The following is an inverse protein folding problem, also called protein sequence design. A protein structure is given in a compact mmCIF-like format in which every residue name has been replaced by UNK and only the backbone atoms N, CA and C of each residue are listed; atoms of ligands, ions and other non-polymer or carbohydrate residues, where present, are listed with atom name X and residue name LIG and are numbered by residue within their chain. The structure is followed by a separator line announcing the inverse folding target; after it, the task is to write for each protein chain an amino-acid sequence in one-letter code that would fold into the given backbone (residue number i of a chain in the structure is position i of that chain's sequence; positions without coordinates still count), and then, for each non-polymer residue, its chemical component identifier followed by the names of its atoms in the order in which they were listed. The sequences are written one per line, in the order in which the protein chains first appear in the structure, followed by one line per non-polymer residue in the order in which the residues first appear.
data_IF_395594013128
#
_entry.id   IF_395594013128
#
_cell.length_a   1.000
_cell.length_b   1.000
_cell.length_c   1.000
_cell.angle_alpha   90.00
_cell.angle_beta   90.00
_cell.angle_gamma   90.00
#
_symmetry.space_group_name_H-M   'P 1'
#
loop_
_entity.id
_entity.type
_entity.pdbx_description
1 polymer ?
#
# COMPACT_ATOMS: atom_id res chain seq x y z
N UNK A 1 -4.29 -20.88 13.16
CA UNK A 1 -3.80 -20.18 12.16
C UNK A 1 -4.10 -18.55 13.08
N UNK A 2 -5.02 -17.96 13.42
CA UNK A 2 -5.12 -16.88 14.66
C UNK A 2 -4.10 -16.77 15.82
N UNK A 3 -3.95 -18.27 16.24
CA UNK A 3 -3.08 -17.84 16.87
C UNK A 3 -1.42 -17.94 17.14
N UNK A 4 -0.86 -19.06 15.84
CA UNK A 4 0.27 -18.82 15.32
C UNK A 4 0.54 -17.41 14.94
N UNK A 5 -0.18 -16.67 14.43
CA UNK A 5 -0.12 -15.16 13.93
C UNK A 5 -0.21 -14.30 15.04
N UNK A 6 -0.36 -14.26 16.44
CA UNK A 6 -0.43 -14.13 17.55
C UNK A 6 0.66 -13.77 18.05
N UNK A 7 1.16 -15.41 18.04
CA UNK A 7 2.53 -15.58 18.91
C UNK A 7 3.61 -15.04 18.08
N UNK A 8 3.71 -15.08 16.38
CA UNK A 8 4.89 -14.33 15.61
C UNK A 8 4.79 -12.88 15.67
N UNK A 9 3.46 -12.17 15.90
CA UNK A 9 3.57 -10.78 16.03
C UNK A 9 4.14 -10.36 17.43
N UNK A 10 3.72 -11.43 18.50
CA UNK A 10 4.26 -10.83 19.91
C UNK A 10 5.85 -10.96 20.18
N UNK A 11 6.26 -12.42 19.08
CA UNK A 11 7.71 -12.84 19.35
C UNK A 11 8.92 -11.50 18.03
N UNK A 12 7.77 -11.23 17.37
CA UNK A 12 8.87 -10.20 16.71
C UNK A 12 9.08 -8.69 17.62
N UNK A 13 8.10 -7.88 18.43
CA UNK A 13 8.51 -6.66 19.08
C UNK A 13 8.94 -6.80 20.33
N UNK A 14 9.23 -8.63 20.76
CA UNK A 14 9.66 -8.50 22.49
C UNK A 14 11.13 -8.96 22.66
N UNK A 15 11.61 -9.06 23.32
CA UNK A 15 12.90 -9.06 23.48
C UNK A 15 12.73 -10.95 23.41
N UNK A 16 14.12 -11.86 22.92
CA UNK A 16 14.20 -13.29 22.61
C UNK A 16 13.73 -14.13 23.98
N UNK A 17 14.56 -13.37 25.73
CA UNK A 17 14.14 -14.31 25.91
C UNK A 17 12.70 -14.03 26.85
N UNK A 18 12.21 -13.04 26.62
CA UNK A 18 10.82 -12.77 26.84
C UNK A 18 9.70 -13.39 26.06
N UNK A 19 9.93 -13.74 25.13
CA UNK A 19 9.56 -15.06 24.05
C UNK A 19 9.20 -16.07 24.49
N UNK A 20 10.31 -16.26 25.08
CA UNK A 20 10.96 -18.02 25.61
C UNK A 20 10.14 -17.81 26.76
N UNK A 21 10.01 -16.94 27.57
CA UNK A 21 9.53 -16.86 29.07
C UNK A 21 8.06 -17.13 28.83
N UNK A 22 7.33 -16.21 27.89
CA UNK A 22 6.01 -16.46 27.28
C UNK A 22 5.66 -17.76 27.24
N UNK A 23 6.09 -18.10 26.03
CA UNK A 23 6.35 -19.84 25.21
C UNK A 23 6.41 -20.70 26.52
N UNK A 24 6.78 -20.49 27.95
CA UNK A 24 7.08 -21.61 28.61
C UNK A 24 5.89 -21.17 29.40
N UNK A 25 5.02 -20.11 30.30
CA UNK A 25 4.39 -20.16 30.30
C UNK A 25 2.79 -20.45 29.80
N UNK A 26 3.09 -20.34 28.72
CA UNK A 26 1.91 -20.45 27.86
C UNK A 26 1.88 -22.34 27.71
N UNK A 27 2.75 -23.38 27.47
CA UNK A 27 3.15 -24.53 27.46
C UNK A 27 3.66 -25.27 28.21
N UNK A 28 3.15 -26.42 28.84
CA UNK A 28 3.49 -26.98 29.66
C UNK A 28 4.84 -27.75 29.32
N UNK A 29 5.77 -27.58 30.38
CA UNK A 29 7.16 -28.43 29.77
C UNK A 29 7.37 -29.37 28.91
N UNK A 30 6.45 -31.03 29.51
CA UNK A 30 6.84 -32.00 28.40
C UNK A 30 6.41 -31.55 26.86
N UNK A 31 4.74 -30.43 26.79
CA UNK A 31 4.69 -30.50 25.77
C UNK A 31 5.63 -29.58 24.63
N UNK A 32 6.66 -28.37 25.45
CA UNK A 32 7.34 -27.80 24.62
C UNK A 32 8.39 -28.58 23.47
N UNK A 33 8.97 -29.88 24.41
CA UNK A 33 9.81 -30.68 23.40
C UNK A 33 9.09 -30.78 22.47
N UNK A 34 7.86 -31.67 22.40
CA UNK A 34 7.84 -32.58 21.51
C UNK A 34 6.94 -31.46 20.49
N UNK A 35 6.23 -29.89 20.90
CA UNK A 35 6.17 -29.38 20.36
C UNK A 35 6.98 -28.28 19.32
N UNK A 36 7.85 -28.25 20.19
CA UNK A 36 9.03 -27.34 19.24
C UNK A 36 9.53 -28.93 18.01
N UNK A 37 9.89 -30.21 18.09
CA UNK A 37 10.58 -31.11 17.35
C UNK A 37 8.88 -31.49 16.74
N UNK A 38 7.85 -31.13 16.33
CA UNK A 38 6.72 -31.71 15.67
C UNK A 38 6.56 -30.22 14.61
N UNK A 39 6.34 -28.82 15.27
CA UNK A 39 6.23 -27.74 14.56
C UNK A 39 7.46 -27.02 14.35
N UNK A 40 8.03 -26.66 14.69
CA UNK A 40 9.37 -26.06 14.60
C UNK A 40 10.32 -26.86 13.71
N UNK A 41 11.02 -27.56 14.29
CA UNK A 41 12.25 -28.95 13.75
C UNK A 41 12.19 -28.62 11.74
N UNK A 42 10.55 -29.16 11.82
CA UNK A 42 10.38 -29.24 9.81
C UNK A 42 10.78 -28.16 9.12
N UNK A 43 10.07 -26.75 10.20
CA UNK A 43 10.54 -25.53 9.47
C UNK A 43 11.99 -25.14 9.28
N UNK A 44 12.30 -25.00 10.68
CA UNK A 44 13.82 -24.49 10.71
C UNK A 44 15.00 -25.97 9.79
N UNK A 45 14.78 -27.59 9.80
CA UNK A 45 15.34 -28.31 9.04
C UNK A 45 15.00 -27.79 7.17
N UNK A 46 14.05 -27.37 7.07
CA UNK A 46 13.83 -26.85 5.54
C UNK A 46 15.12 -26.04 5.05
N UNK A 47 15.50 -26.64 3.87
CA UNK A 47 16.45 -25.35 3.11
C UNK A 47 17.91 -25.86 3.68
N UNK A 48 18.24 -26.59 4.72
CA UNK A 48 19.55 -26.90 5.28
C UNK A 48 20.21 -27.74 4.27
N UNK A 49 19.22 -28.64 3.33
CA UNK A 49 20.06 -29.92 2.62
C UNK A 49 21.06 -29.20 1.51
N UNK A 50 22.18 -29.77 2.27
CA UNK A 50 23.51 -29.37 1.22
C UNK A 50 23.61 -29.87 0.47
N UNK A 51 23.22 -31.04 -0.22
CA UNK A 51 23.32 -31.94 -1.38
C UNK A 51 22.78 -31.44 -2.69
N UNK A 52 22.06 -30.43 -2.81
CA UNK A 52 21.23 -29.62 -4.08
C UNK A 52 21.21 -28.15 -3.35
N UNK A 53 21.65 -27.54 -4.77
CA UNK A 53 21.26 -25.93 -4.61
C UNK A 53 19.70 -25.74 -4.98
N UNK A 54 18.70 -25.56 -3.88
CA UNK A 54 17.34 -25.25 -3.99
C UNK A 54 17.29 -24.09 -4.15
N UNK A 55 16.56 -24.01 -5.40
CA UNK A 55 16.26 -22.58 -6.01
C UNK A 55 14.84 -21.90 -4.93
N UNK A 56 13.58 -23.11 -4.37
CA UNK A 56 12.43 -23.24 -3.42
C UNK A 56 13.07 -22.61 -1.84
N UNK A 57 11.94 -21.08 -1.95
CA UNK A 57 12.12 -20.56 -0.90
C UNK A 57 12.38 -21.46 0.81
N UNK A 58 12.35 -21.26 2.00
CA UNK A 58 11.80 -22.19 2.92
C UNK A 58 10.73 -21.48 3.54
N UNK A 59 9.92 -23.20 3.94
CA UNK A 59 8.88 -22.81 5.11
C UNK A 59 9.03 -21.62 5.97
N UNK A 60 7.96 -20.47 6.21
CA UNK A 60 7.32 -20.09 7.13
C UNK A 60 6.81 -20.32 8.02
N UNK A 61 6.72 -19.89 9.29
CA UNK A 61 5.29 -20.03 9.79
C UNK A 61 4.44 -19.61 10.24
N UNK A 62 4.27 -17.91 9.42
CA UNK A 62 3.41 -17.32 9.43
C UNK A 62 2.54 -17.13 8.22
N UNK A 63 1.29 -16.99 7.68
CA UNK A 63 1.32 -16.47 5.81
C UNK A 63 1.84 -15.16 5.88
N UNK A 64 2.19 -14.48 6.82
CA UNK A 64 2.47 -13.02 6.64
C UNK A 64 4.03 -13.07 7.21
N UNK A 65 4.68 -12.53 5.90
CA UNK A 65 6.04 -11.84 6.35
C UNK A 65 7.28 -12.81 5.77
N UNK A 66 6.96 -13.63 4.14
CA UNK A 66 8.16 -14.20 3.86
C UNK A 66 9.25 -13.33 3.70
N UNK A 67 9.54 -12.44 3.52
CA UNK A 67 10.28 -11.17 3.63
C UNK A 67 11.20 -11.12 5.14
N UNK A 68 10.91 -11.81 5.86
CA UNK A 68 11.06 -11.75 7.18
C UNK A 68 11.40 -13.11 7.90
N UNK A 69 11.67 -14.15 7.03
CA UNK A 69 12.03 -15.58 6.99
C UNK A 69 13.08 -15.71 8.08
N UNK A 70 14.36 -15.04 7.33
CA UNK A 70 15.19 -15.29 8.28
C UNK A 70 15.47 -15.02 9.70
N UNK A 71 14.14 -14.32 10.28
CA UNK A 71 14.37 -13.37 11.62
C UNK A 71 13.56 -14.78 12.39
N UNK A 72 12.71 -14.94 11.35
CA UNK A 72 11.78 -16.04 12.33
C UNK A 72 12.50 -17.05 12.37
N UNK A 73 13.24 -17.66 11.44
CA UNK A 73 14.48 -19.10 12.13
C UNK A 73 15.26 -18.41 12.84
N UNK A 74 15.72 -17.09 13.43
CA UNK A 74 16.79 -16.98 14.61
C UNK A 74 15.66 -17.08 15.74
N UNK A 75 14.49 -16.68 15.64
CA UNK A 75 13.74 -16.91 16.55
C UNK A 75 13.26 -18.08 17.11
N UNK A 76 13.16 -18.93 16.05
CA UNK A 76 12.74 -20.64 16.54
C UNK A 76 14.12 -21.08 17.20
N UNK A 77 15.30 -20.94 16.36
CA UNK A 77 16.16 -21.33 16.76
C UNK A 77 16.57 -21.08 18.53
N UNK A 78 16.88 -20.12 18.54
CA UNK A 78 16.51 -19.47 20.22
C UNK A 78 16.06 -20.07 20.83
N UNK A 79 14.45 -20.06 20.42
CA UNK A 79 13.30 -20.57 21.24
C UNK A 79 13.40 -22.73 21.47
N UNK A 80 14.00 -23.05 20.43
CA UNK A 80 14.25 -24.72 20.40
C UNK A 80 15.38 -24.87 21.55
N UNK A 81 16.46 -23.62 21.44
CA UNK A 81 17.58 -24.34 21.56
C UNK A 81 18.31 -23.68 23.15
N UNK A 82 17.92 -22.71 23.32
CA UNK A 82 18.07 -21.38 24.61
C UNK A 82 17.79 -22.47 25.66
N UNK A 83 16.84 -22.93 26.14
CA UNK A 83 16.79 -24.11 27.07
C UNK A 83 17.45 -25.23 27.49
N UNK A 84 18.05 -25.93 26.76
CA UNK A 84 19.28 -26.83 26.57
C UNK A 84 20.46 -26.40 26.64
N UNK A 85 20.52 -24.90 26.10
CA UNK A 85 22.16 -24.59 26.11
C UNK A 85 22.54 -23.83 27.25
N UNK A 86 22.74 -24.23 28.51
CA UNK A 86 23.33 -23.91 30.01
C UNK A 86 25.25 -24.53 30.24
N UNK A 87 25.70 -23.42 31.11
CA UNK A 87 26.76 -24.02 31.09
C UNK A 87 26.97 -25.52 32.15
N UNK A 88 27.81 -26.09 31.32
CA UNK A 88 27.91 -27.42 31.84
C UNK A 88 27.57 -28.37 31.25
N UNK A 89 26.37 -28.36 30.24
CA UNK A 89 25.72 -28.91 29.50
C UNK A 89 26.56 -29.75 28.14
N UNK A 90 27.02 -30.98 27.95
CA UNK A 90 27.89 -31.24 27.04
C UNK A 90 26.82 -31.04 26.11
N UNK A 91 27.84 -31.17 24.41
CA UNK A 91 27.21 -30.61 23.10
C UNK A 91 26.45 -31.77 22.85
N UNK A 92 26.72 -32.99 23.38
CA UNK A 92 25.78 -34.29 22.64
C UNK A 92 24.45 -34.57 23.50
N UNK A 93 24.18 -33.73 24.72
CA UNK A 93 23.43 -33.74 25.86
C UNK A 93 21.98 -32.40 25.16
N UNK A 94 22.44 -31.76 23.74
CA UNK A 94 21.49 -30.73 23.55
C UNK A 94 20.92 -31.24 22.35
N UNK A 95 19.36 -31.39 22.15
CA UNK A 95 18.85 -32.17 21.36
C UNK A 95 18.77 -31.19 20.17
N UNK A 96 19.07 -30.07 20.16
CA UNK A 96 18.80 -29.18 18.90
C UNK A 96 20.22 -28.61 18.93
N UNK A 97 21.39 -28.97 19.24
CA UNK A 97 22.11 -28.51 18.42
C UNK A 97 22.84 -29.07 17.03
N UNK A 98 22.49 -30.20 16.76
CA UNK A 98 22.57 -30.44 15.15
C UNK A 98 22.20 -29.45 14.21
N UNK A 99 21.00 -28.68 14.40
CA UNK A 99 20.25 -27.45 13.76
C UNK A 99 21.07 -26.33 13.52
N UNK A 100 21.49 -25.59 15.16
CA UNK A 100 22.31 -24.81 15.16
C UNK A 100 23.64 -25.22 14.26
N UNK A 101 24.56 -25.49 14.64
CA UNK A 101 25.00 -26.14 14.07
C UNK A 101 25.42 -26.25 12.48
N UNK A 102 24.39 -27.02 11.91
CA UNK A 102 23.93 -26.78 10.47
C UNK A 102 23.65 -25.40 10.30
N UNK A 103 22.83 -24.37 10.92
CA UNK A 103 23.18 -23.30 10.39
C UNK A 103 24.33 -21.98 10.18
N UNK A 104 25.26 -22.73 11.34
CA UNK A 104 26.45 -22.08 11.15
C UNK A 104 26.77 -22.42 10.06
N UNK A 105 27.15 -23.70 9.73
CA UNK A 105 27.87 -23.78 8.26
C UNK A 105 27.45 -22.55 7.04
N UNK A 106 25.72 -22.61 7.08
CA UNK A 106 25.23 -21.83 6.41
C UNK A 106 25.45 -20.26 6.26
N UNK A 107 25.46 -19.92 7.30
CA UNK A 107 25.92 -18.39 8.00
C UNK A 107 27.39 -17.88 7.53
N UNK A 108 27.99 -19.04 7.70
CA UNK A 108 29.90 -18.39 7.83
C UNK A 108 30.50 -19.58 6.79
N UNK A 109 31.06 -19.79 5.98
CA UNK A 109 30.70 -18.78 4.67
C UNK A 109 29.27 -18.84 4.26
N UNK A 110 28.47 -17.73 3.83
CA UNK A 110 27.14 -17.31 3.41
C UNK A 110 26.17 -17.82 1.92
N UNK A 111 27.03 -18.98 1.66
CA UNK A 111 26.83 -19.39 0.15
C UNK A 111 25.74 -20.06 0.46
N UNK A 112 25.03 -20.96 1.31
CA UNK A 112 23.87 -21.15 1.60
C UNK A 112 22.58 -20.67 1.37
N UNK A 113 23.11 -19.36 2.28
CA UNK A 113 22.23 -18.52 2.65
C UNK A 113 21.92 -17.31 1.76
N UNK A 114 22.47 -17.27 1.10
CA UNK A 114 22.53 -16.30 -0.78
C UNK A 114 21.91 -17.15 -1.47
N UNK A 115 22.33 -18.74 -1.68
CA UNK A 115 21.65 -19.30 -2.50
C UNK A 115 19.94 -19.51 -2.34
N UNK A 116 19.55 -19.21 -1.18
CA UNK A 116 18.28 -19.19 -0.79
C UNK A 116 17.48 -17.97 -1.35
N UNK A 117 16.75 -18.09 -2.56
CA UNK A 117 15.96 -17.03 -3.48
C UNK A 117 15.06 -16.10 -2.70
N UNK A 118 15.74 -14.69 -1.66
CA UNK A 118 15.13 -13.89 -0.99
C UNK A 118 15.31 -12.86 -0.71
N UNK A 119 14.78 -11.78 0.02
CA UNK A 119 15.14 -10.32 0.12
C UNK A 119 15.21 -10.49 1.85
N UNK A 120 16.80 -11.16 1.64
CA UNK A 120 17.54 -11.36 3.14
C UNK A 120 17.81 -9.45 3.53
N UNK A 121 17.83 -9.10 3.98
CA UNK A 121 18.93 -7.49 4.53
C UNK A 121 20.10 -8.18 4.95
N UNK A 122 21.21 -7.57 5.21
CA UNK A 122 22.53 -7.78 5.66
C UNK A 122 21.96 -7.53 7.14
N UNK A 123 21.39 -6.79 7.97
CA UNK A 123 21.04 -6.62 9.16
C UNK A 123 20.22 -8.11 9.92
N UNK A 124 19.42 -8.68 8.84
CA UNK A 124 18.76 -10.25 9.28
C UNK A 124 19.87 -11.20 9.38
N UNK A 125 20.97 -10.93 8.42
CA UNK A 125 21.64 -12.30 8.91
C UNK A 125 22.62 -11.95 9.62
N UNK A 126 23.40 -10.62 10.04
CA UNK A 126 24.37 -10.37 11.46
C UNK A 126 22.95 -10.66 12.54
N UNK A 127 21.81 -10.36 12.79
CA UNK A 127 20.83 -11.06 13.43
C UNK A 127 21.38 -12.56 13.69
N UNK A 128 20.57 -13.03 12.72
CA UNK A 128 20.57 -14.54 12.54
C UNK A 128 22.35 -14.91 12.86
N UNK A 129 23.21 -14.54 12.31
CA UNK A 129 24.41 -15.08 12.69
C UNK A 129 25.01 -14.43 14.25
N UNK A 130 24.49 -13.94 14.65
CA UNK A 130 24.61 -13.09 16.40
C UNK A 130 23.94 -14.03 17.10
N UNK A 131 22.60 -14.94 16.75
CA UNK A 131 21.99 -15.96 17.59
C UNK A 131 22.57 -17.11 17.58
N UNK A 132 22.93 -17.24 16.34
CA UNK A 132 23.58 -19.08 16.26
C UNK A 132 25.13 -18.96 17.26
N UNK A 133 26.06 -17.70 16.47
CA UNK A 133 26.91 -17.61 18.00
C UNK A 133 26.59 -17.96 18.82
N UNK A 134 26.23 -17.11 19.86
CA UNK A 134 25.36 -17.33 21.25
C UNK A 134 25.15 -18.20 21.26
N UNK A 135 24.10 -19.20 20.85
CA UNK A 135 23.38 -20.57 21.20
C UNK A 135 24.64 -21.47 21.04
N UNK A 136 25.50 -21.72 20.12
CA UNK A 136 26.64 -22.58 20.41
C UNK A 136 28.13 -22.10 21.23
N UNK A 137 28.12 -21.37 21.94
CA UNK A 137 28.94 -20.39 22.66
C UNK A 137 28.33 -20.90 23.94
N UNK A 138 27.44 -21.33 24.41
CA UNK A 138 26.58 -21.54 25.66
C UNK A 138 26.39 -20.70 26.50
N UNK A 139 26.19 -19.34 25.63
CA UNK A 139 25.29 -17.91 26.29
C UNK A 139 24.40 -17.15 25.06
N UNK A 140 23.42 -18.03 25.71
CA UNK A 140 21.71 -17.54 25.05
C UNK A 140 21.54 -16.07 25.82
N UNK A 141 22.09 -15.54 26.72
CA UNK A 141 21.88 -14.68 27.73
C UNK A 141 22.59 -13.37 26.96
N UNK A 142 23.98 -13.75 26.08
CA UNK A 142 24.43 -12.02 25.25
C UNK A 142 23.35 -11.44 23.74
N UNK A 143 22.53 -12.61 23.67
CA UNK A 143 21.46 -11.86 22.31
C UNK A 143 19.60 -11.98 22.97
N UNK A 144 19.29 -12.58 24.76
CA UNK A 144 18.43 -12.18 24.88
C UNK A 144 17.67 -11.11 25.09
N UNK A 145 18.50 -9.86 25.31
CA UNK A 145 17.79 -8.28 25.01
C UNK A 145 17.37 -8.06 23.32
N UNK A 146 17.83 -8.79 22.43
CA UNK A 146 17.51 -8.74 21.34
C UNK A 146 16.04 -8.46 20.94
N UNK A 147 15.89 -7.27 20.09
CA UNK A 147 14.71 -7.73 19.96
C UNK A 147 14.75 -7.64 18.48
N UNK A 148 13.83 -8.81 17.57
CA UNK A 148 13.83 -8.94 16.52
C UNK A 148 13.46 -8.08 15.25
N UNK A 149 12.34 -6.95 15.58
CA UNK A 149 12.32 -5.97 14.21
C UNK A 149 12.98 -4.88 14.98
N UNK A 150 13.78 -4.59 15.83
CA UNK A 150 14.88 -3.75 15.71
C UNK A 150 16.16 -4.13 14.95
N UNK A 151 16.46 -5.51 14.86
CA UNK A 151 17.12 -6.08 14.52
C UNK A 151 17.31 -5.87 12.48
N UNK A 152 16.02 -6.39 12.49
CA UNK A 152 15.72 -5.58 10.54
C UNK A 152 16.19 -4.06 10.75
N UNK A 153 16.82 -3.26 11.59
CA UNK A 153 16.03 -1.79 11.57
C UNK A 153 15.22 -1.60 10.71
N UNK A 154 13.93 -2.45 11.19
CA UNK A 154 12.51 -1.70 10.32
C UNK A 154 12.40 -0.61 11.50
N UNK A 155 12.44 0.19 10.79
CA UNK A 155 12.35 1.74 11.50
C UNK A 155 13.17 1.92 12.66
N UNK A 156 13.02 3.19 13.29
CA UNK A 156 13.02 3.61 14.38
C UNK A 156 12.25 3.26 14.94
N UNK A 157 11.08 1.97 15.05
CA UNK A 157 9.91 1.96 15.71
C UNK A 157 9.84 2.54 17.01
N UNK A 158 9.21 4.23 16.80
CA UNK A 158 9.03 4.63 17.99
C UNK A 158 8.97 4.12 19.12
N UNK A 159 9.43 5.42 20.29
CA UNK A 159 9.48 4.73 21.55
C UNK A 159 8.23 4.62 21.91
N UNK A 160 6.83 5.21 21.12
CA UNK A 160 5.65 5.13 21.13
C UNK A 160 4.64 4.01 20.68
N UNK A 161 5.30 3.32 20.29
CA UNK A 161 4.37 1.43 19.90
C UNK A 161 4.10 0.37 21.08
N UNK A 162 4.73 1.10 22.49
CA UNK A 162 4.21 0.60 23.69
C UNK A 162 2.79 -0.13 23.60
N UNK A 163 1.61 0.80 23.15
CA UNK A 163 0.62 0.73 22.97
C UNK A 163 -0.42 0.09 22.21
N UNK A 164 -0.09 -0.34 20.98
CA UNK A 164 -0.71 -0.94 19.70
C UNK A 164 -1.07 -2.83 20.37
N UNK A 165 -1.93 -3.51 19.65
CA UNK A 165 -1.52 -4.99 19.78
C UNK A 165 -0.45 -5.65 18.68
N UNK A 166 0.07 -6.24 19.41
CA UNK A 166 1.57 -6.90 18.67
C UNK A 166 1.34 -7.14 17.32
N UNK A 167 0.10 -8.05 17.03
CA UNK A 167 -0.53 -8.12 15.73
C UNK A 167 -0.69 -6.96 15.10
N UNK A 168 -1.20 -5.91 15.55
CA UNK A 168 -1.60 -4.96 14.54
C UNK A 168 -0.10 -3.68 14.17
N UNK A 169 0.43 -3.59 15.12
CA UNK A 169 1.95 -2.79 15.31
C UNK A 169 2.55 -4.34 13.94
N UNK A 170 2.65 -5.27 14.13
CA UNK A 170 3.28 -6.36 12.99
C UNK A 170 2.65 -6.34 11.23
N UNK A 171 1.33 -6.24 11.26
CA UNK A 171 0.78 -5.20 10.14
C UNK A 171 1.07 -4.48 9.75
N UNK A 172 1.28 -3.47 10.54
CA UNK A 172 1.57 -1.83 10.05
C UNK A 172 3.04 -1.91 9.55
N UNK A 173 3.53 -2.39 10.42
CA UNK A 173 5.48 -2.29 9.86
C UNK A 173 5.48 -3.25 9.09
N UNK A 174 4.75 -4.45 8.37
CA UNK A 174 4.39 -5.26 7.18
C UNK A 174 4.41 -4.24 5.93
N UNK A 175 3.13 -3.59 6.22
CA UNK A 175 2.22 -2.78 5.47
C UNK A 175 3.64 -1.42 4.85
N UNK A 176 3.86 -0.81 5.74
CA UNK A 176 5.06 0.07 5.66
C UNK A 176 6.33 -0.71 4.58
N UNK A 177 6.87 -1.62 5.17
CA UNK A 177 7.87 -2.07 4.39
C UNK A 177 6.99 -2.61 2.71
N UNK A 178 6.35 -3.31 2.60
CA UNK A 178 5.98 -3.58 1.48
C UNK A 178 5.71 -2.18 0.44
N UNK A 179 5.31 -1.02 1.33
CA UNK A 179 5.08 0.01 0.49
C UNK A 179 6.16 1.23 0.15
N UNK A 180 6.89 0.43 0.61
CA UNK A 180 8.51 1.29 0.63
C UNK A 180 9.33 0.11 -0.61
N UNK A 181 8.72 -0.82 -0.41
CA UNK A 181 9.99 -1.91 -1.32
C UNK A 181 9.23 -1.81 -2.96
N UNK A 182 7.99 -1.22 -2.67
CA UNK A 182 7.27 -0.83 -3.92
C UNK A 182 8.05 0.25 -5.36
N UNK A 183 8.54 1.41 -4.22
CA UNK A 183 9.76 2.16 -5.28
C UNK A 183 10.64 1.44 -5.53
N UNK A 184 11.10 0.30 -5.27
CA UNK A 184 12.63 -0.37 -6.19
C UNK A 184 12.07 -1.62 -6.56
N UNK A 185 10.65 -2.39 -6.60
CA UNK A 185 9.86 -3.46 -6.92
C UNK A 185 9.05 -3.19 -7.35
N UNK A 186 8.85 -4.36 -8.33
CA UNK A 186 6.97 -4.21 -7.85
C UNK A 186 6.36 -5.62 -7.38
N UNK A 187 5.25 -5.64 -6.45
CA UNK A 187 4.48 -6.36 -5.63
C UNK A 187 4.22 -7.21 -6.33
N UNK A 188 4.08 -8.46 -5.97
CA UNK A 188 3.52 -9.79 -6.42
C UNK A 188 1.92 -9.80 -6.03
N UNK A 189 0.68 -10.83 -6.97
CA UNK A 189 -0.13 -10.68 -6.82
C UNK A 189 -0.88 -10.72 -5.02
N UNK A 190 -0.10 -11.65 -4.33
CA UNK A 190 -0.61 -12.30 -2.98
C UNK A 190 -0.16 -10.80 -2.47
N UNK A 191 1.17 -10.20 -2.18
CA UNK A 191 1.30 -9.00 -1.73
C UNK A 191 0.30 -8.01 -2.03
N UNK A 192 0.29 -7.95 -3.01
CA UNK A 192 -1.21 -6.68 -3.57
C UNK A 192 -2.49 -6.70 -2.82
N UNK A 193 -2.83 -7.54 -3.08
CA UNK A 193 -3.97 -8.79 -2.72
C UNK A 193 -3.89 -8.47 -0.86
N UNK A 194 -3.10 -8.80 -0.40
CA UNK A 194 -3.01 -8.86 1.16
C UNK A 194 -2.84 -7.35 1.45
N UNK A 195 -1.92 -6.17 0.90
CA UNK A 195 -2.19 -5.06 1.65
C UNK A 195 -3.47 -4.14 0.80
N UNK A 196 -4.00 -4.24 0.46
CA UNK A 196 -4.90 -3.66 -0.39
C UNK A 196 -6.19 -4.05 0.71
N UNK A 197 -6.15 -5.36 1.08
CA UNK A 197 -6.77 -6.22 2.26
C UNK A 197 -6.74 -5.29 3.67
N UNK A 198 -5.27 -5.00 3.83
CA UNK A 198 -5.05 -4.59 4.73
C UNK A 198 -5.43 -3.15 5.20
N UNK A 199 -5.06 -2.48 3.39
CA UNK A 199 -5.53 -0.51 3.59
C UNK A 199 -7.40 -0.63 3.78
N UNK A 200 -8.36 -1.54 3.79
CA UNK A 200 -9.28 -1.61 3.32
C UNK A 200 -9.64 -1.37 4.97
N UNK A 201 -9.66 -2.35 5.52
CA UNK A 201 -9.66 -2.67 7.12
C UNK A 201 -8.94 -1.88 7.78
N UNK A 202 -7.91 -1.24 7.60
CA UNK A 202 -7.75 0.19 8.29
C UNK A 202 -9.01 1.22 8.21
N UNK A 203 -8.55 1.58 6.85
CA UNK A 203 -10.02 2.74 6.15
C UNK A 203 -11.43 2.30 7.31
N UNK A 204 -12.04 1.23 7.37
CA UNK A 204 -13.18 0.92 7.86
C UNK A 204 -13.08 1.16 9.71
N UNK A 205 -12.18 0.85 10.00
CA UNK A 205 -11.50 1.17 11.31
C UNK A 205 -11.19 2.64 11.89
N UNK A 206 -10.75 3.47 10.92
CA UNK A 206 -10.90 4.62 10.66
C UNK A 206 -12.04 5.19 10.57
N UNK A 207 -12.79 4.60 9.66
CA UNK A 207 -14.39 5.71 9.38
C UNK A 207 -15.37 5.20 10.90
N UNK A 208 -14.91 4.35 11.81
CA UNK A 208 -16.08 3.58 12.49
C UNK A 208 -15.32 4.22 13.96
N UNK A 209 -14.41 5.44 13.93
CA UNK A 209 -13.98 5.98 15.10
C UNK A 209 -13.26 5.24 16.11
N UNK A 210 -12.50 3.73 15.74
CA UNK A 210 -11.77 3.27 16.65
C UNK A 210 -10.43 3.95 16.47
N UNK A 211 -10.39 5.52 16.43
CA UNK A 211 -9.36 6.21 16.54
C UNK A 211 -8.00 6.23 16.93
N UNK A 212 -7.75 6.17 18.09
CA UNK A 212 -6.50 6.00 18.50
C UNK A 212 -5.37 5.03 17.70
N UNK A 213 -5.71 3.68 18.35
CA UNK A 213 -4.68 2.73 18.03
C UNK A 213 -5.02 2.68 16.16
N UNK A 214 -5.70 2.96 15.69
CA UNK A 214 -5.51 2.86 14.10
C UNK A 214 -4.84 3.89 13.16
N UNK A 215 -5.08 4.72 14.08
CA UNK A 215 -4.97 6.34 13.73
C UNK A 215 -3.20 6.38 14.07
N UNK A 216 -2.29 5.87 15.14
CA UNK A 216 -1.19 5.54 15.41
C UNK A 216 -0.47 4.62 14.38
N UNK A 217 -1.44 3.32 13.85
CA UNK A 217 -0.90 2.42 13.33
C UNK A 217 -0.99 2.70 11.50
N UNK A 218 -1.36 3.66 11.47
CA UNK A 218 -1.70 4.33 9.93
C UNK A 218 -0.21 5.55 10.02
N UNK A 219 -0.40 6.26 11.00
CA UNK A 219 0.92 7.21 11.20
C UNK A 219 2.05 6.26 11.30
N UNK A 220 2.22 5.37 11.68
CA UNK A 220 3.62 4.66 11.87
C UNK A 220 3.36 3.77 10.59
N UNK A 221 2.38 3.49 9.72
CA UNK A 221 2.80 2.89 8.66
C UNK A 221 3.18 4.05 7.35
N UNK A 222 2.84 5.10 7.71
CA UNK A 222 2.97 6.68 6.83
C UNK A 222 4.00 7.40 7.28
N UNK A 223 4.53 7.30 8.44
CA UNK A 223 5.45 8.48 9.07
C UNK A 223 7.00 8.60 8.88
N UNK A 224 7.47 7.11 8.60
CA UNK A 224 8.73 6.43 9.67
C UNK A 224 9.68 6.08 7.89
N UNK A 225 9.17 6.45 6.72
CA UNK A 225 10.22 6.96 5.89
C UNK A 225 11.30 8.19 6.49
N UNK A 226 12.39 8.04 6.04
CA UNK A 226 13.40 9.31 6.99
C UNK A 226 13.57 10.58 6.22
N UNK A 227 12.09 10.86 5.34
CA UNK A 227 12.39 12.52 5.02
C UNK A 227 10.48 12.70 5.75
N UNK A 228 10.69 13.93 7.03
CA UNK A 228 9.16 14.30 7.60
C UNK A 228 8.11 14.27 6.35
N UNK A 229 6.97 13.76 6.88
CA UNK A 229 5.20 14.00 5.87
C UNK A 229 5.44 12.95 4.43
N UNK A 230 5.14 11.98 4.75
CA UNK A 230 4.55 11.23 4.08
C UNK A 230 3.00 10.63 3.55
N UNK A 231 2.21 10.73 4.42
CA UNK A 231 0.73 10.38 4.15
C UNK A 231 0.00 10.18 2.86
N UNK A 232 0.66 11.23 1.91
CA UNK A 232 0.09 11.49 0.63
C UNK A 232 1.15 11.95 -0.79
N UNK A 233 2.24 11.52 -0.50
CA UNK A 233 3.44 12.00 -1.33
C UNK A 233 2.87 10.95 -2.58
N UNK A 234 2.50 12.34 -3.90
CA UNK A 234 2.43 12.35 -5.18
C UNK A 234 2.78 10.88 -5.92
N UNK A 235 4.15 11.29 -5.79
CA UNK A 235 5.07 9.85 -6.39
C UNK A 235 4.78 8.69 -5.54
N UNK A 236 4.42 8.02 -4.56
CA UNK A 236 4.02 6.69 -3.86
C UNK A 236 2.74 6.48 -4.62
N UNK A 237 1.78 7.28 -4.50
CA UNK A 237 0.21 7.01 -5.39
C UNK A 237 0.69 6.62 -6.52
N UNK A 238 1.29 7.83 -7.52
CA UNK A 238 2.11 7.08 -9.11
C UNK A 238 2.65 5.92 -9.19
N UNK A 239 3.47 5.74 -8.69
CA UNK A 239 4.09 4.19 -8.03
C UNK A 239 3.44 3.58 -7.78
N UNK A 240 2.61 3.14 -7.14
CA UNK A 240 1.50 2.36 -6.77
C UNK A 240 0.59 1.90 -8.10
N UNK A 241 0.19 3.24 -8.49
CA UNK A 241 -0.65 3.31 -9.24
C UNK A 241 -0.22 2.75 -10.97
N UNK A 242 0.76 2.79 -10.84
CA UNK A 242 1.06 1.88 -12.03
C UNK A 242 1.07 -0.15 -12.02
N UNK A 243 0.79 0.14 -10.80
CA UNK A 243 1.00 -1.69 -10.41
C UNK A 243 -0.79 -1.91 -10.26
N UNK A 244 -1.23 -1.53 -9.66
CA UNK A 244 -2.48 -1.67 -9.42
C UNK A 244 -3.17 -0.38 -8.86
N UNK A 245 -4.01 -0.07 -9.74
CA UNK A 245 -4.93 1.34 -9.69
C UNK A 245 -6.01 1.36 -8.49
N UNK A 246 -6.68 0.16 -7.89
CA UNK A 246 -7.51 0.22 -6.65
C UNK A 246 -6.44 0.07 -5.40
N UNK A 247 -5.03 -0.50 -5.70
CA UNK A 247 -4.61 -0.20 -4.73
C UNK A 247 -4.08 1.39 -4.16
N UNK A 248 -3.87 1.85 -4.90
CA UNK A 248 -3.46 3.05 -5.14
C UNK A 248 -4.38 4.36 -4.71
N UNK A 249 -5.54 3.79 -5.12
CA UNK A 249 -7.17 4.68 -4.75
C UNK A 249 -6.93 4.38 -3.22
N UNK A 250 -7.01 3.04 -2.68
CA UNK A 250 -7.33 2.79 -1.01
C UNK A 250 -6.40 3.23 -0.23
N UNK A 251 -4.78 3.24 -0.54
CA UNK A 251 -4.03 4.29 -0.30
C UNK A 251 -4.03 5.64 -0.01
N UNK A 252 -4.50 6.33 -0.99
CA UNK A 252 -4.94 7.94 -0.76
C UNK A 252 -6.32 8.54 0.11
N UNK A 253 -7.01 7.26 -0.09
CA UNK A 253 -8.81 7.11 1.23
C UNK A 253 -8.30 7.15 2.01
N UNK A 254 -7.71 5.74 2.55
CA UNK A 254 -7.09 5.65 3.97
C UNK A 254 -5.88 6.89 4.35
N UNK A 255 -5.06 7.73 3.75
CA UNK A 255 -4.44 8.84 4.30
C UNK A 255 -5.00 10.00 4.34
N UNK A 256 -6.00 10.26 3.40
CA UNK A 256 -7.59 11.27 3.96
C UNK A 256 -7.98 11.26 5.20
N UNK A 257 -8.04 10.32 5.64
CA UNK A 257 -8.60 9.73 6.95
C UNK A 257 -8.15 10.29 8.19
N UNK A 258 -6.77 10.40 7.73
CA UNK A 258 -5.50 10.59 8.99
C UNK A 258 -6.13 11.97 9.71
N UNK A 259 -5.80 12.06 11.26
CA UNK A 259 -6.03 13.64 11.52
C UNK A 259 -4.73 14.57 11.05
N UNK A 260 -5.26 15.75 11.35
CA UNK A 260 -4.22 17.04 10.71
C UNK A 260 -3.17 17.02 11.54
N UNK A 261 -3.55 16.75 12.35
CA UNK A 261 -2.50 16.54 13.54
C UNK A 261 -1.19 15.49 12.83
N UNK A 262 -1.10 14.91 11.99
CA UNK A 262 -0.45 13.91 11.41
C UNK A 262 -0.06 14.58 9.93
N UNK A 263 -0.66 15.39 9.31
CA UNK A 263 -0.18 15.83 8.40
C UNK A 263 0.78 17.07 8.32
N UNK A 264 1.52 16.71 7.85
CA UNK A 264 2.46 18.70 7.96
C UNK A 264 1.21 19.73 7.42
N UNK A 265 1.52 20.67 8.11
CA UNK A 265 0.46 22.02 7.96
C UNK A 265 0.23 22.49 6.36
N UNK A 266 1.68 22.04 5.49
CA UNK A 266 1.29 22.02 4.01
C UNK A 266 0.29 21.29 3.58
N UNK A 267 -0.31 20.40 4.11
CA UNK A 267 -1.17 19.24 3.29
C UNK A 267 -2.52 19.40 2.99
N UNK A 268 -2.73 21.23 3.71
CA UNK A 268 -3.86 21.34 3.82
C UNK A 268 -4.38 22.25 2.12
N UNK A 269 -2.82 22.82 1.90
CA UNK A 269 -3.18 23.50 0.32
C UNK A 269 -3.51 22.72 -0.51
N UNK A 270 -4.00 23.09 -1.48
CA UNK A 270 -4.82 22.64 -2.72
C UNK A 270 -4.09 22.14 -3.25
N UNK A 271 -2.12 22.53 -3.93
CA UNK A 271 -1.61 21.96 -4.24
C UNK A 271 -1.25 20.53 -4.31
N UNK A 272 -1.53 19.73 -3.14
CA UNK A 272 -0.79 18.22 -3.29
C UNK A 272 -2.16 17.47 -4.47
N UNK A 273 -3.30 17.90 -4.42
CA UNK A 273 -4.06 17.11 -5.52
C UNK A 273 -3.65 17.52 -7.13
N UNK A 274 -3.36 18.55 -6.77
CA UNK A 274 -2.35 19.38 -8.26
C UNK A 274 -1.35 18.45 -8.55
N UNK A 275 -0.38 18.10 -7.64
CA UNK A 275 1.23 17.38 -7.35
C UNK A 275 0.49 15.91 -7.83
N UNK A 276 -0.73 15.91 -6.90
CA UNK A 276 -1.07 14.21 -6.95
C UNK A 276 -1.70 13.86 -8.83
N UNK A 277 -2.05 14.75 -9.23
CA UNK A 277 -2.74 14.82 -10.98
C UNK A 277 -1.40 15.02 -11.94
N UNK A 278 -0.47 15.59 -11.51
CA UNK A 278 1.10 15.74 -12.24
C UNK A 278 1.79 14.52 -11.77
N UNK A 279 1.79 13.91 -10.99
CA UNK A 279 2.69 12.68 -10.91
C UNK A 279 2.60 11.44 -11.65
N UNK A 280 1.27 11.72 -11.37
CA UNK A 280 -0.11 10.82 -12.30
C UNK A 280 0.13 10.74 -13.53
N UNK A 281 0.54 11.72 -14.55
CA UNK A 281 0.64 12.10 -15.74
C UNK A 281 2.30 12.06 -16.43
N UNK A 282 3.29 12.44 -15.67
CA UNK A 282 4.63 12.18 -15.28
C UNK A 282 5.05 10.84 -16.08
N UNK A 283 4.83 9.69 -15.60
CA UNK A 283 4.54 8.29 -16.38
C UNK A 283 3.25 8.08 -17.83
N UNK A 284 3.97 8.23 -18.98
CA UNK A 284 3.01 8.37 -19.89
C UNK A 284 2.55 6.94 -20.39
N UNK A 285 3.64 5.97 -20.61
CA UNK A 285 3.71 4.55 -20.39
C UNK A 285 2.39 4.01 -19.09
N UNK A 286 2.09 4.15 -17.92
CA UNK A 286 1.08 3.72 -17.13
C UNK A 286 -0.21 4.74 -16.94
N UNK A 287 -0.53 5.12 -18.53
CA UNK A 287 -1.31 6.69 -18.11
C UNK A 287 -2.99 6.26 -17.83
N UNK A 288 -3.21 4.66 -18.74
CA UNK A 288 -4.52 3.92 -18.40
C UNK A 288 -4.46 3.93 -16.86
N UNK A 289 -3.63 3.11 -16.63
CA UNK A 289 -3.64 2.48 -14.45
C UNK A 289 -3.58 4.10 -14.07
N UNK A 290 -3.12 5.01 -13.95
CA UNK A 290 -3.33 6.60 -13.43
C UNK A 290 -4.66 6.53 -13.62
N UNK A 291 -5.33 6.65 -14.96
CA UNK A 291 -6.77 7.12 -15.38
C UNK A 291 -7.58 5.72 -14.41
N UNK A 292 -7.78 4.63 -14.25
CA UNK A 292 -8.29 4.27 -14.07
C UNK A 292 -8.93 4.50 -12.06
N UNK A 293 -7.34 4.73 -11.59
CA UNK A 293 -7.70 5.35 -10.19
C UNK A 293 -7.82 6.66 -9.99
N UNK A 294 -8.10 7.55 -11.08
CA UNK A 294 -8.75 8.90 -10.96
C UNK A 294 -10.17 8.27 -11.24
N UNK A 295 -10.60 7.61 -11.78
CA UNK A 295 -12.11 6.98 -11.85
C UNK A 295 -12.24 6.95 -10.72
N UNK A 296 -11.79 5.48 -9.64
CA UNK A 296 -12.19 5.48 -8.01
C UNK A 296 -12.37 6.38 -7.59
N UNK A 297 -11.25 7.40 -7.58
CA UNK A 297 -11.02 8.82 -6.70
C UNK A 297 -12.56 9.83 -6.83
N UNK A 298 -13.04 9.85 -8.25
CA UNK A 298 -13.66 10.63 -8.29
C UNK A 298 -15.73 9.45 -8.26
N UNK A 299 -15.14 8.97 -7.97
CA UNK A 299 -16.61 8.09 -7.26
C UNK A 299 -16.35 7.99 -5.78
N UNK A 300 -15.62 8.40 -5.34
CA UNK A 300 -15.30 8.08 -3.88
C UNK A 300 -16.80 8.98 -2.92
N UNK A 301 -16.94 8.73 -2.21
CA UNK A 301 -18.25 9.20 -0.94
C UNK A 301 -17.74 9.39 -0.03
N UNK A 302 -15.95 9.62 0.20
CA UNK A 302 -15.18 9.95 1.17
C UNK A 302 -14.91 11.51 1.71
N UNK A 303 -14.75 11.64 2.49
CA UNK A 303 -14.38 12.86 2.78
C UNK A 303 -13.24 13.35 3.39
N UNK A 304 -12.21 14.59 3.19
CA UNK A 304 -11.12 14.76 4.09
C UNK A 304 -11.36 15.84 4.99
N UNK A 305 -11.08 16.05 6.34
CA UNK A 305 -10.96 16.94 7.10
C UNK A 305 -8.97 17.78 6.48
N UNK A 306 -9.56 19.13 6.08
CA UNK A 306 -8.89 19.76 5.65
C UNK A 306 -8.75 21.37 6.60
N UNK A 307 -7.55 21.79 7.11
CA UNK A 307 -7.86 23.08 7.86
C UNK A 307 -7.07 24.13 7.06
N UNK A 308 -8.29 25.10 6.43
CA UNK A 308 -8.37 26.43 5.46
C UNK A 308 -6.91 27.24 5.93
N UNK A 309 -6.54 28.25 4.99
CA UNK A 309 -5.41 28.93 5.28
C UNK A 309 -6.08 30.24 6.95
N UNK A 310 -7.30 30.49 6.70
CA UNK A 310 -8.55 31.53 7.61
C UNK A 310 -8.23 30.60 9.06
N UNK A 311 -7.88 29.24 9.28
CA UNK A 311 -7.52 28.64 10.46
C UNK A 311 -8.63 27.87 10.39
N UNK A 312 -9.87 27.88 9.75
CA UNK A 312 -11.08 26.91 9.85
C UNK A 312 -10.92 25.52 9.15
N UNK A 313 -11.74 24.65 10.01
CA UNK A 313 -11.88 23.50 9.45
C UNK A 313 -12.59 23.09 8.99
N UNK A 314 -12.46 22.92 7.36
CA UNK A 314 -13.37 22.12 6.32
C UNK A 314 -13.09 20.55 6.41
N UNK A 315 -14.88 19.99 6.10
CA UNK A 315 -14.86 18.73 5.74
C UNK A 315 -15.00 18.71 4.18
N UNK A 316 -13.99 18.35 3.26
CA UNK A 316 -13.93 18.14 1.59
C UNK A 316 -14.22 16.86 1.09
N UNK A 317 -14.80 17.42 0.04
CA UNK A 317 -15.45 15.44 -0.90
C UNK A 317 -14.13 15.29 -1.28
N UNK A 318 -13.72 13.97 -1.46
CA UNK A 318 -12.34 13.48 -2.02
C UNK A 318 -12.79 13.44 -3.69
N UNK A 319 -14.10 13.01 -3.88
CA UNK A 319 -14.88 13.22 -5.59
C UNK A 319 -14.44 14.51 -5.70
N UNK A 320 -14.96 15.71 -5.17
CA UNK A 320 -14.66 16.88 -5.72
C UNK A 320 -13.57 17.65 -5.91
N UNK A 321 -12.39 17.32 -4.95
CA UNK A 321 -10.91 17.43 -4.94
C UNK A 321 -10.29 16.91 -5.76
N UNK A 322 -10.26 15.40 -6.18
CA UNK A 322 -9.94 14.61 -7.84
C UNK A 322 -11.21 15.12 -9.04
N UNK A 323 -12.41 15.70 -8.94
CA UNK A 323 -12.55 15.66 -10.33
C UNK A 323 -12.28 17.69 -10.31
N UNK A 324 -11.71 18.07 -9.27
CA UNK A 324 -11.62 19.64 -9.42
C UNK A 324 -9.90 20.33 -9.38
N UNK A 325 -9.60 19.53 -8.99
CA UNK A 325 -7.77 19.77 -8.47
C UNK A 325 -7.21 18.90 -9.41
N UNK A 326 -7.51 17.25 -9.09
CA UNK A 326 -6.70 16.80 -9.84
C UNK A 326 -6.99 15.41 -10.89
N UNK A 327 -8.19 15.40 -11.93
CA UNK A 327 -7.78 15.28 -13.02
C UNK A 327 -7.69 16.55 -13.92
N UNK A 328 -7.80 17.46 -13.70
CA UNK A 328 -7.95 19.50 -14.79
C UNK A 328 -6.25 19.26 -14.38
N UNK A 329 -5.61 18.82 -13.25
CA UNK A 329 -4.19 18.85 -13.67
C UNK A 329 -3.25 17.51 -14.32
N UNK A 330 -4.05 16.71 -13.47
CA UNK A 330 -2.94 15.06 -15.07
C UNK A 330 -3.74 15.82 -16.47
N UNK A 331 -4.50 16.02 -16.84
CA UNK A 331 -5.50 16.57 -18.20
C UNK A 331 -4.21 17.39 -19.05
N UNK A 332 -3.98 18.55 -18.14
CA UNK A 332 -3.33 19.56 -18.61
C UNK A 332 -2.18 19.00 -18.54
N UNK A 333 -1.10 18.38 -18.22
CA UNK A 333 0.11 17.36 -18.39
C UNK A 333 -0.04 16.58 -19.35
N UNK A 334 -1.06 16.03 -19.83
CA UNK A 334 -1.23 14.59 -20.89
C UNK A 334 -1.02 15.90 -21.82
N UNK A 335 -2.19 16.86 -22.06
CA UNK A 335 -2.44 17.77 -23.26
C UNK A 335 -1.25 18.68 -23.64
N UNK A 336 -0.29 19.30 -22.82
CA UNK A 336 0.55 19.57 -22.84
C UNK A 336 1.84 18.79 -23.52
N UNK A 337 2.24 17.65 -23.01
CA UNK A 337 2.73 16.29 -23.39
C UNK A 337 2.36 15.95 -24.81
N UNK A 338 1.27 15.74 -24.98
CA UNK A 338 0.87 15.63 -26.50
C UNK A 338 0.85 16.58 -27.26
N UNK A 339 1.09 18.21 -26.59
CA UNK A 339 2.05 19.41 -27.97
C UNK A 339 3.40 19.09 -28.01
N UNK A 340 4.29 18.98 -27.14
CA UNK A 340 5.34 19.02 -27.19
C UNK A 340 5.91 17.68 -28.16
N UNK A 341 5.24 16.26 -28.11
CA UNK A 341 5.31 15.20 -28.91
C UNK A 341 4.62 14.31 -29.05
N UNK A 342 4.08 14.67 -30.54
CA UNK A 342 2.85 13.96 -30.62
C UNK A 342 2.91 12.31 -30.72
N UNK A 343 2.25 11.67 -29.42
CA UNK A 343 2.16 10.52 -29.99
C UNK A 343 0.36 9.82 -29.85
N UNK A 344 0.14 9.32 -31.32
CA UNK A 344 -0.92 9.19 -31.22
C UNK A 344 -1.78 7.85 -30.39
N UNK A 345 -1.05 7.29 -29.68
CA UNK A 345 -1.92 6.40 -28.39
C UNK A 345 -2.13 7.08 -27.68
N UNK A 346 -1.23 7.93 -27.00
CA UNK A 346 -1.62 9.41 -25.47
C UNK A 346 -2.77 10.15 -26.73
N UNK A 347 -2.93 10.29 -27.52
CA UNK A 347 -3.69 11.61 -27.86
C UNK A 347 -5.35 10.55 -28.07
N UNK A 348 -5.21 9.38 -28.56
CA UNK A 348 -6.25 8.71 -28.43
C UNK A 348 -7.05 8.48 -26.75
N UNK A 349 -5.89 8.05 -25.72
CA UNK A 349 -5.90 7.85 -24.44
C UNK A 349 -6.88 9.29 -23.85
N UNK A 350 -6.00 10.53 -24.37
CA UNK A 350 -6.34 11.78 -23.30
C UNK A 350 -8.10 11.73 -24.20
N UNK A 351 -8.27 11.66 -25.43
CA UNK A 351 -9.50 12.25 -25.87
C UNK A 351 -10.75 11.17 -25.65
N UNK A 352 -10.35 10.32 -25.80
CA UNK A 352 -11.59 8.61 -25.12
C UNK A 352 -11.31 9.09 -23.82
N UNK A 353 -10.81 9.30 -22.64
CA UNK A 353 -10.89 9.26 -21.22
C UNK A 353 -11.26 10.30 -20.73
N UNK A 354 -11.14 11.59 -21.42
CA UNK A 354 -11.38 12.89 -20.90
C UNK A 354 -13.16 13.09 -21.72
N UNK A 355 -13.55 12.46 -22.69
CA UNK A 355 -14.97 12.47 -23.51
C UNK A 355 -15.56 11.21 -22.71
N UNK A 356 -14.98 10.30 -21.77
CA UNK A 356 -15.91 9.65 -20.76
C UNK A 356 -15.96 10.19 -19.55
N UNK A 357 -14.99 10.61 -18.78
CA UNK A 357 -15.23 11.51 -17.80
C UNK A 357 -16.43 12.65 -17.88
N UNK A 358 -16.51 13.24 -19.01
CA UNK A 358 -17.38 14.18 -19.90
C UNK A 358 -18.64 13.58 -19.38
N UNK A 359 -18.95 12.40 -19.74
CA UNK A 359 -20.30 11.69 -20.29
C UNK A 359 -20.76 11.01 -18.63
N UNK A 360 -19.88 10.68 -18.32
CA UNK A 360 -19.98 10.30 -16.40
C UNK A 360 -20.67 11.31 -15.47
N UNK A 361 -20.36 12.91 -15.85
CA UNK A 361 -20.28 13.80 -14.89
C UNK A 361 -18.91 14.31 -14.07
N UNK A 362 -18.28 13.47 -14.12
CA UNK A 362 -16.05 13.11 -13.27
C UNK A 362 -15.43 14.51 -13.78
N UNK A 363 -15.93 15.19 -14.89
CA UNK A 363 -15.00 16.48 -15.30
C UNK A 363 -15.71 17.82 -15.62
N UNK A 364 -16.52 18.48 -14.63
CA UNK A 364 -17.54 19.40 -14.95
C UNK A 364 -17.18 20.55 -15.54
N UNK A 365 -16.97 20.60 -16.85
CA UNK A 365 -16.39 21.57 -17.57
C UNK A 365 -17.62 22.86 -17.67
N UNK A 366 -18.85 22.38 -17.53
CA UNK A 366 -19.91 23.48 -17.33
C UNK A 366 -20.27 23.37 -15.90
N UNK A 367 -20.37 24.60 -14.99
CA UNK A 367 -20.37 25.38 -14.28
C UNK A 367 -21.72 25.00 -13.01
N UNK A 368 -22.30 23.82 -13.48
CA UNK A 368 -23.49 23.67 -12.90
C UNK A 368 -23.17 23.05 -11.32
N UNK A 369 -22.40 22.79 -10.59
CA UNK A 369 -21.99 22.40 -9.58
C UNK A 369 -22.26 23.36 -8.17
N UNK A 370 -23.63 23.29 -7.94
CA UNK A 370 -23.62 24.54 -6.49
C UNK A 370 -22.82 23.82 -5.62
N UNK A 371 -22.04 24.43 -4.82
CA UNK A 371 -21.33 23.94 -3.27
C UNK A 371 -22.25 23.69 -2.02
N UNK A 372 -23.82 23.68 -2.01
CA UNK A 372 -24.45 23.28 -1.59
C UNK A 372 -25.08 21.68 -1.07
N UNK A 373 -24.12 20.93 -2.15
CA UNK A 373 -24.32 19.12 -1.98
C UNK A 373 -23.26 18.77 -1.28
N UNK A 374 -22.44 19.94 -1.20
CA UNK A 374 -20.94 19.60 -0.59
C UNK A 374 -20.95 19.75 0.98
N UNK A 375 -22.66 20.35 1.63
CA UNK A 375 -22.83 20.14 3.43
C UNK A 375 -21.60 21.39 3.82
N UNK A 376 -21.04 22.21 3.61
CA UNK A 376 -19.93 22.95 3.62
C UNK A 376 -20.95 24.60 3.79
N UNK A 377 -20.48 24.71 5.15
CA UNK A 377 -21.14 26.18 5.75
C UNK A 377 -20.48 27.20 4.56
N UNK A 378 -21.52 28.00 3.92
CA UNK A 378 -20.90 29.02 3.30
C UNK A 378 -20.30 30.52 3.43
N UNK A 379 -19.98 30.28 4.95
CA UNK A 379 -19.24 31.84 5.47
C UNK A 379 -17.92 31.64 5.80
N UNK A 380 -16.69 30.19 4.55
CA UNK A 380 -15.61 30.64 4.65
C UNK A 380 -14.84 31.28 3.07
N UNK A 381 -14.15 32.62 3.83
CA UNK A 381 -13.66 32.51 2.54
C UNK A 381 -12.56 32.04 1.80
N UNK A 382 -11.42 31.62 2.83
CA UNK A 382 -10.53 30.45 2.12
C UNK A 382 -11.38 29.72 0.89
N UNK A 383 -12.49 29.08 1.62
CA UNK A 383 -13.61 27.95 0.43
C UNK A 383 -14.17 28.34 -0.64
N UNK A 384 -14.31 29.98 -0.87
CA UNK A 384 -14.93 30.13 -1.85
C UNK A 384 -13.76 31.01 -2.55
N UNK A 385 -12.13 30.82 -2.07
CA UNK A 385 -10.83 30.88 -2.72
C UNK A 385 -10.35 29.81 -3.47
N UNK A 386 -10.80 28.66 -2.92
CA UNK A 386 -10.43 27.52 -3.51
C UNK A 386 -11.11 27.15 -4.46
N UNK A 387 -12.65 27.81 -4.47
CA UNK A 387 -13.44 27.11 -5.50
C UNK A 387 -13.53 27.86 -6.73
N UNK A 388 -13.03 29.55 -6.26
CA UNK A 388 -12.47 30.37 -7.37
C UNK A 388 -11.65 29.89 -8.37
N UNK A 389 -10.34 29.28 -7.85
CA UNK A 389 -9.24 28.73 -8.26
C UNK A 389 -9.37 27.33 -9.05
N UNK A 390 -10.07 26.83 -8.56
CA UNK A 390 -10.75 25.43 -9.36
C UNK A 390 -11.23 25.59 -10.13
N UNK A 391 -12.64 26.88 -10.69
CA UNK A 391 -12.79 27.21 -11.73
C UNK A 391 -12.03 27.64 -12.80
N UNK A 392 -11.13 28.66 -12.63
CA UNK A 392 -10.15 28.97 -13.16
C UNK A 392 -9.43 28.04 -14.02
N UNK A 393 -8.79 27.20 -12.96
CA UNK A 393 -8.29 25.58 -13.77
C UNK A 393 -8.77 25.03 -14.37
N UNK A 394 -10.20 25.07 -14.11
CA UNK A 394 -11.18 24.42 -15.12
C UNK A 394 -11.54 24.98 -16.75
N UNK A 395 -11.53 26.44 -16.84
CA UNK A 395 -11.46 27.26 -17.52
C UNK A 395 -10.80 27.16 -18.98
N UNK A 396 -9.42 26.72 -17.91
CA UNK A 396 -7.95 26.83 -18.32
C UNK A 396 -7.52 25.84 -19.37
N UNK A 397 -8.05 24.13 -18.97
CA UNK A 397 -8.31 22.85 -19.15
C UNK A 397 -9.20 22.90 -20.22
N UNK A 398 -10.64 23.21 -20.33
CA UNK A 398 -11.36 23.38 -21.56
C UNK A 398 -10.64 24.30 -22.82
N UNK A 399 -10.32 25.29 -22.46
CA UNK A 399 -9.60 25.93 -23.86
C UNK A 399 -8.35 25.04 -24.53
N UNK A 400 -7.57 24.28 -23.20
CA UNK A 400 -6.43 23.53 -23.97
C UNK A 400 -6.55 22.48 -24.31
N UNK A 401 -8.01 21.61 -24.21
CA UNK A 401 -8.37 20.19 -24.36
C UNK A 401 -9.56 20.84 -26.10
N UNK A 402 -10.05 21.79 -25.91
CA UNK A 402 -10.21 22.08 -26.95
C UNK A 402 -9.06 22.32 -27.86
N UNK A 403 -8.22 23.23 -28.16
CA UNK A 403 -6.96 23.45 -28.81
C UNK A 403 -6.35 21.51 -29.19
N UNK A 404 -6.01 20.98 -28.19
CA UNK A 404 -5.43 19.59 -28.67
C UNK A 404 -6.67 18.99 -29.35
N UNK A 405 -8.01 19.06 -29.56
CA UNK A 405 -8.49 18.27 -30.18
C UNK A 405 -8.55 18.35 -31.46
N UNK A 406 -8.33 20.00 -31.63
CA UNK A 406 -8.80 20.65 -32.72
C UNK A 406 -7.23 19.95 -33.50
N UNK A 407 -6.10 20.04 -33.39
CA UNK A 407 -4.67 19.48 -34.13
C UNK A 407 -5.07 17.71 -34.45
N UNK A 408 -5.56 17.25 -33.78
CA UNK A 408 -6.05 15.57 -34.14
C UNK A 408 -7.38 15.69 -34.63
N UNK A 409 -8.02 16.53 -35.01
CA UNK A 409 -9.84 16.47 -35.51
C UNK A 409 -9.52 15.62 -36.78
N UNK A 410 -8.59 15.08 -37.55
CA UNK A 410 -8.11 14.16 -38.21
C UNK A 410 -8.74 12.65 -37.77
N UNK A 411 -8.66 12.64 -36.85
CA UNK A 411 -9.01 11.15 -36.14
C UNK A 411 -10.64 11.39 -34.83
N UNK A 412 -11.07 10.31 -35.38
CA UNK A 412 -12.12 10.23 -34.75
C UNK A 412 -12.89 10.37 -33.39
N UNK A 413 -11.40 9.95 -32.89
CA UNK A 413 -11.86 10.42 -30.78
C UNK A 413 -11.55 11.70 -30.59
N UNK A 414 -10.73 12.66 -31.38
CA UNK A 414 -10.35 13.77 -30.85
C UNK A 414 -11.58 14.71 -31.84
N UNK A 415 -12.38 14.17 -32.79
CA UNK A 415 -13.46 15.33 -33.31
C UNK A 415 -14.53 14.78 -32.44
N UNK A 416 -14.54 13.83 -31.41
CA UNK A 416 -15.86 13.48 -30.58
C UNK A 416 -15.68 14.54 -29.70
N UNK A 417 -14.56 14.39 -28.88
CA UNK A 417 -13.60 15.27 -28.24
C UNK A 417 -14.09 16.78 -28.50
N UNK A 418 -13.81 17.27 -29.36
CA UNK A 418 -13.78 18.50 -29.40
C UNK A 418 -15.70 19.07 -29.59
N UNK A 419 -16.45 18.05 -30.31
CA UNK A 419 -18.16 17.87 -30.27
C UNK A 419 -18.47 18.14 -28.80
N UNK A 420 -18.00 17.08 -28.17
CA UNK A 420 -18.31 17.10 -26.48
C UNK A 420 -18.43 18.23 -26.05
N UNK A 421 -17.07 18.65 -26.12
CA UNK A 421 -16.74 20.25 -24.84
C UNK A 421 -17.40 21.10 -25.78
N UNK A 422 -17.83 21.45 -26.96
CA UNK A 422 -18.73 22.44 -27.77
C UNK A 422 -20.26 21.96 -27.32
N UNK A 423 -20.47 21.04 -27.18
CA UNK A 423 -22.06 21.21 -27.09
C UNK A 423 -22.62 20.37 -25.72
N UNK A 424 -21.46 20.38 -25.16
CA UNK A 424 -21.84 19.49 -23.78
C UNK A 424 -22.41 18.13 -23.46
N UNK A 425 -22.80 17.71 -22.87
CA UNK A 425 -23.58 16.25 -22.47
C UNK A 425 -25.02 16.25 -23.04
N UNK A 426 -25.74 17.11 -23.60
CA UNK A 426 -26.61 17.35 -24.54
C UNK A 426 -26.34 16.84 -26.36
N UNK A 427 -26.42 15.64 -26.59
CA UNK A 427 -26.55 14.94 -28.20
C UNK A 427 -26.40 13.83 -28.54
N UNK A 428 -26.15 12.83 -27.64
CA UNK A 428 -25.79 11.15 -28.26
C UNK A 428 -27.87 11.07 -28.22
N UNK A 429 -28.51 10.98 -28.74
CA UNK A 429 -29.45 10.25 -29.00
C UNK A 429 -29.20 9.02 -29.11
N UNK A 430 -29.49 7.21 -28.03
CA UNK A 430 -29.08 6.03 -28.37
C UNK A 430 -29.36 5.81 -30.22
N UNK A 431 -28.39 4.99 -30.71
CA UNK A 431 -28.48 4.55 -32.13
C UNK A 431 -30.02 3.98 -32.04
N UNK A 432 -31.04 4.61 -32.81
CA UNK A 432 -32.41 4.24 -33.04
C UNK A 432 -32.16 2.47 -33.02
N UNK A 433 -32.30 1.98 -32.25
CA UNK A 433 -32.96 0.40 -32.48
C UNK A 433 -34.19 0.19 -33.06
N UNK A 434 -34.42 0.06 -34.23
CA UNK A 434 -35.74 -0.09 -34.84
C UNK A 434 -36.28 -1.30 -34.22
N UNK A 435 -37.83 -0.57 -33.75
CA UNK A 435 -38.89 -2.06 -33.18
C UNK A 435 -38.76 -3.43 -33.92
N UNK A 436 -38.71 -4.89 -33.68
CA UNK A 436 -39.19 -5.60 -33.82
C UNK A 436 -40.71 -5.06 -34.74
N UNK A 437 -40.76 -5.52 -36.09
CA UNK A 437 -42.02 -5.71 -36.40
C UNK A 437 -42.45 -6.73 -36.27
N UNK A 438 -43.63 -6.05 -35.29
CA UNK A 438 -44.67 -7.15 -35.07
C UNK A 438 -46.01 -6.84 -36.78
N UNK A 439 -46.23 -8.18 -37.03
CA UNK A 439 -46.96 -8.26 -37.50
C UNK A 439 -46.77 -9.89 -38.34
N UNK A 440 -48.09 -10.41 -37.96
CA UNK A 440 -48.73 -11.01 -38.87
C UNK A 440 -48.85 -12.51 -39.26
N UNK A 441 -49.67 -13.48 -38.49
CA UNK A 441 -50.03 -14.71 -38.48
C UNK A 441 -49.87 -15.39 -39.90
N UNK A 442 -49.06 -16.77 -40.07
CA UNK A 442 -50.38 -17.82 -40.53
C UNK A 442 -49.44 -19.19 -40.61
N UNK A 443 -49.72 -19.68 -39.67
CA UNK A 443 -51.04 -20.85 -39.72
C UNK A 443 -50.53 -22.30 -41.26
N UNK A 444 -50.42 -23.40 -40.37
CA UNK A 444 -50.70 -24.66 -40.84
C UNK A 444 -50.05 -25.08 -40.11
N UNK A 445 -50.46 -26.18 -39.40
CA UNK A 445 -50.74 -27.40 -39.38
C UNK A 445 -49.81 -28.72 -39.62
N UNK A 446 -49.43 -29.32 -38.71
CA UNK A 446 -49.67 -31.42 -38.42
C UNK A 446 -48.62 -31.47 -36.96
#
# INVERSE_FOLDING_TARGET
MAEAERFWAAAYFAPLHATLGQWHDACAAPQRFVHALHAWWPVLADGLDTAGLRTARPRCVAPWGEEAWLVQRAVLLYLCHAPYCRPGVPPDAQPFRPLVEAYATCVDPPRAIDAWQGASTPRDRAFLQAVVRALLAGAPGDVGDATPCAARGAWDVPAHIPRAPPRAAYEASRAAGLLMQNAAVPLDLVRQAWLQQFLRRMRHDLRAGQAESTERMAALALRDAPMHGLCMRPALAASLARQHAGLAAEWVLCTCRLPPTHLPPAWTREGLWEQLGEALAHDTAHVRAAGDMLVLLCASDERVSARMEDGTDAALGIAWLAQRLCVPRFLAVLATAMESAPHEDLAEFVCTWTLRLVHKGYLPLHRDARPEALGLSADSAALAALQAHADDELDMLDAVLRSAALRYARHAYAAALYQGLTHGPRGAAPPHVDPPVEGGEAGRTA
#
